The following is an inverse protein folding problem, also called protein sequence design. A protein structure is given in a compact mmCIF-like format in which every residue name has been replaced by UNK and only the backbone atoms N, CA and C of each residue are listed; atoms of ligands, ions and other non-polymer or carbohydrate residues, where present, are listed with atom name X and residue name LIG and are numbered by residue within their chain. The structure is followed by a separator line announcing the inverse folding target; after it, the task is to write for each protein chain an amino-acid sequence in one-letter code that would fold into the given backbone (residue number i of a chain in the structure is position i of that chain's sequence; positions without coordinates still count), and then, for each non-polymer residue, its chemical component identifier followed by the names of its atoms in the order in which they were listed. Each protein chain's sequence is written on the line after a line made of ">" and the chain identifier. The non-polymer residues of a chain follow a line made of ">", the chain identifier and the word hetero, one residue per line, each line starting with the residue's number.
data_IF_792421783992
#
_entry.id   IF_792421783992
#
_cell.length_a   1.000
_cell.length_b   1.000
_cell.length_c   1.000
_cell.angle_alpha   90.00
_cell.angle_beta   90.00
_cell.angle_gamma   90.00
#
_symmetry.space_group_name_H-M   'P 1'
#
loop_
_entity.id
_entity.type
_entity.pdbx_description
1 polymer ?
#
# COMPACT_ATOMS: atom_id res chain seq x y z
N UNK A 1 2.87 -1.09 6.37
CA UNK A 1 2.52 -0.40 5.36
C UNK A 1 0.85 -0.31 4.47
N UNK A 2 0.44 0.52 4.44
CA UNK A 2 -1.36 0.78 4.68
C UNK A 2 -1.45 0.56 3.77
N UNK A 3 -0.45 -0.25 2.35
CA UNK A 3 -0.76 -0.57 1.25
C UNK A 3 -1.53 0.68 0.21
N UNK A 4 -1.01 1.67 0.21
CA UNK A 4 -1.39 2.86 -0.57
C UNK A 4 0.10 3.60 -1.23
N UNK A 5 -0.15 3.14 -2.72
CA UNK A 5 1.23 3.92 -3.47
C UNK A 5 1.30 4.48 -4.37
N UNK A 6 1.58 5.82 -4.61
CA UNK A 6 1.27 6.90 -5.26
C UNK A 6 2.50 7.39 -6.18
N UNK A 7 2.13 6.38 -7.45
CA UNK A 7 3.77 5.62 -8.29
C UNK A 7 3.13 6.77 -10.01
N UNK A 8 4.27 7.34 -10.44
CA UNK A 8 4.25 7.71 -11.80
C UNK A 8 3.61 6.69 -12.36
N UNK A 9 3.02 6.72 -13.92
CA UNK A 9 2.84 6.00 -14.51
C UNK A 9 4.26 5.21 -15.47
N UNK A 10 4.77 6.87 -15.81
CA UNK A 10 6.58 6.01 -16.10
C UNK A 10 7.25 5.05 -15.81
N UNK A 11 7.12 5.27 -14.00
CA UNK A 11 7.95 4.41 -13.37
C UNK A 11 7.53 2.91 -13.87
N UNK A 12 6.06 2.58 -13.05
CA UNK A 12 5.16 1.35 -14.07
C UNK A 12 5.10 0.86 -15.43
N UNK A 13 5.64 1.42 -16.07
CA UNK A 13 6.52 1.07 -17.64
C UNK A 13 7.54 0.55 -17.10
N UNK A 14 8.55 0.60 -16.78
CA UNK A 14 9.94 0.03 -16.15
C UNK A 14 9.26 -1.25 -15.43
N UNK A 15 8.55 -1.78 -15.04
CA UNK A 15 8.23 -2.78 -14.34
C UNK A 15 9.00 -4.06 -15.30
N UNK A 16 9.58 -5.11 -14.76
CA UNK A 16 9.44 -5.97 -15.50
C UNK A 16 7.81 -7.00 -15.98
N UNK A 17 8.04 -7.60 -16.94
CA UNK A 17 6.69 -8.43 -17.83
C UNK A 17 6.60 -9.67 -17.17
N UNK A 18 7.42 -10.07 -16.08
CA UNK A 18 6.83 -11.08 -15.11
C UNK A 18 5.76 -10.55 -14.42
N UNK A 19 4.99 -11.93 -14.18
CA UNK A 19 3.53 -11.65 -13.69
C UNK A 19 3.79 -12.89 -12.98
N UNK A 20 3.13 -12.58 -11.24
CA UNK A 20 2.95 -11.85 -10.51
C UNK A 20 4.42 -10.86 -9.87
N UNK A 21 4.22 -9.73 -8.93
CA UNK A 21 5.01 -9.00 -8.45
C UNK A 21 4.61 -8.44 -7.50
N UNK A 22 5.95 -8.79 -6.23
CA UNK A 22 5.79 -8.65 -4.98
C UNK A 22 6.07 -7.28 -4.70
N UNK A 23 5.27 -5.99 -4.17
CA UNK A 23 5.72 -4.97 -3.90
C UNK A 23 7.07 -4.72 -2.59
N UNK A 24 7.08 -5.74 -1.91
CA UNK A 24 8.11 -5.75 -0.64
C UNK A 24 9.39 -6.55 -0.88
N UNK A 25 9.12 -7.87 -1.94
CA UNK A 25 9.89 -8.48 -2.19
C UNK A 25 10.68 -8.19 -3.60
N UNK A 26 9.53 -7.72 -4.76
CA UNK A 26 10.59 -6.88 -5.97
C UNK A 26 10.51 -5.36 -6.27
N UNK A 27 9.51 -5.19 -6.12
CA UNK A 27 9.54 -3.38 -6.38
C UNK A 27 10.49 -2.96 -5.87
N UNK A 28 9.83 -2.37 -3.99
CA UNK A 28 10.62 -1.91 -3.55
C UNK A 28 12.22 -2.01 -3.18
N UNK A 29 12.89 -3.23 -3.25
CA UNK A 29 14.07 -3.74 -2.97
C UNK A 29 15.20 -3.06 -4.69
N UNK A 30 14.04 -3.20 -5.84
CA UNK A 30 14.99 -2.74 -7.09
C UNK A 30 14.94 -1.44 -7.03
N UNK A 31 14.02 -0.41 -6.73
CA UNK A 31 13.83 0.75 -6.59
C UNK A 31 14.65 1.45 -6.06
N UNK A 32 15.09 1.23 -4.45
CA UNK A 32 16.07 1.41 -4.14
C UNK A 32 17.55 1.09 -4.50
N UNK A 33 17.69 -0.15 -4.80
CA UNK A 33 19.12 -0.48 -5.44
C UNK A 33 19.24 0.27 -7.00
N UNK A 34 18.18 0.70 -7.84
CA UNK A 34 18.38 2.00 -9.29
C UNK A 34 18.61 2.97 -8.30
N UNK A 35 18.09 3.49 -6.93
CA UNK A 35 18.73 5.34 -6.31
C UNK A 35 17.26 6.11 -6.67
N UNK A 36 16.30 5.09 -6.71
CA UNK A 36 14.85 5.90 -7.50
C UNK A 36 14.52 6.69 -6.55
N UNK A 37 14.52 7.78 -6.10
CA UNK A 37 13.50 8.76 -4.98
C UNK A 37 12.54 8.42 -4.73
N UNK A 38 12.54 7.54 -2.99
CA UNK A 38 10.86 7.57 -2.46
C UNK A 38 10.93 7.99 -1.25
N UNK A 39 9.58 8.55 -1.45
CA UNK A 39 8.95 9.73 -0.36
C UNK A 39 8.04 8.38 0.58
N UNK A 40 8.19 9.04 1.69
CA UNK A 40 7.20 8.47 2.56
C UNK A 40 6.45 9.28 3.40
N UNK A 41 5.16 9.14 2.95
CA UNK A 41 3.96 10.27 3.53
C UNK A 41 3.26 9.63 4.96
N UNK A 42 3.67 9.95 6.12
CA UNK A 42 3.26 9.47 7.30
C UNK A 42 1.83 10.41 7.65
N UNK A 43 0.58 9.34 7.62
CA UNK A 43 -0.75 9.84 7.62
C UNK A 43 -1.28 9.91 9.31
N UNK A 44 -1.53 10.31 10.17
CA UNK A 44 -2.33 9.96 11.40
C UNK A 44 -4.02 9.77 11.03
N UNK A 45 -4.35 8.60 11.20
CA UNK A 45 -5.86 8.36 10.86
C UNK A 45 -6.23 6.78 10.84
N UNK A 46 -7.56 6.60 11.40
CA UNK A 46 -7.61 5.48 11.73
C UNK A 46 -7.39 4.37 10.10
N UNK A 47 -6.85 3.18 10.62
CA UNK A 47 -6.55 2.24 9.26
C UNK A 47 -6.35 0.99 10.13
N UNK A 48 -7.48 -0.11 9.23
CA UNK A 48 -7.74 -1.54 9.34
C UNK A 48 -6.89 -2.43 8.52
N UNK A 49 -6.39 -3.39 8.46
CA UNK A 49 -6.00 -4.04 7.83
C UNK A 49 -6.92 -5.63 7.89
N UNK A 50 -8.03 -5.90 7.06
CA UNK A 50 -9.00 -6.89 7.39
C UNK A 50 -8.25 -8.19 6.82
N UNK A 51 -6.77 -8.39 6.80
CA UNK A 51 -6.26 -9.87 6.86
C UNK A 51 -6.14 -10.97 7.54
N UNK A 52 -7.10 -10.93 8.48
CA UNK A 52 -7.32 -12.17 9.14
C UNK A 52 -9.13 -12.09 9.51
N UNK A 53 -9.85 -13.28 9.74
CA UNK A 53 -11.02 -13.16 10.03
C UNK A 53 -11.35 -12.74 11.19
N UNK A 54 -10.41 -12.22 11.93
CA UNK A 54 -10.69 -11.46 13.30
C UNK A 54 -10.59 -10.09 13.08
N UNK A 55 -10.07 -9.53 12.36
CA UNK A 55 -10.12 -8.23 11.75
C UNK A 55 -11.03 -7.62 10.82
N UNK A 56 -11.11 -8.61 9.76
CA UNK A 56 -12.53 -8.61 9.04
C UNK A 56 -13.93 -8.55 9.54
N UNK A 57 -14.16 -9.16 10.44
CA UNK A 57 -15.00 -8.82 11.78
C UNK A 57 -15.30 -7.53 11.95
N UNK A 58 -14.39 -6.93 12.42
CA UNK A 58 -14.21 -5.18 12.81
C UNK A 58 -14.96 -4.39 11.82
N UNK A 59 -14.44 -4.70 10.54
CA UNK A 59 -14.30 -3.99 9.20
C UNK A 59 -15.79 -3.10 9.44
N UNK A 60 -17.22 -3.54 9.48
CA UNK A 60 -18.18 -2.83 10.23
C UNK A 60 -18.75 -2.07 10.56
N UNK A 61 -17.97 -2.01 11.77
CA UNK A 61 -18.03 -1.35 12.60
C UNK A 61 -16.77 -0.61 13.18
N UNK A 62 -15.99 -0.26 12.35
CA UNK A 62 -15.08 0.60 11.21
C UNK A 62 -15.01 1.31 10.69
N UNK A 63 -16.04 0.74 9.87
CA UNK A 63 -16.38 1.72 8.65
C UNK A 63 -17.25 2.99 9.68
N UNK A 64 -18.44 2.52 10.30
CA UNK A 64 -19.41 2.89 11.53
C UNK A 64 -18.95 4.25 12.02
N UNK A 65 -17.77 4.38 12.76
CA UNK A 65 -17.08 4.61 13.66
C UNK A 65 -16.37 5.70 12.72
N UNK A 66 -16.39 5.71 11.57
CA UNK A 66 -15.22 6.78 10.86
C UNK A 66 -15.97 7.12 10.21
N UNK A 67 -17.28 7.19 9.59
CA UNK A 67 -17.92 7.46 8.96
C UNK A 67 -18.10 9.15 8.48
N UNK A 68 -17.52 10.04 9.48
CA UNK A 68 -17.04 11.82 8.95
C UNK A 68 -15.76 11.75 8.52
N UNK A 69 -14.71 10.76 8.08
CA UNK A 69 -13.93 11.01 7.72
C UNK A 69 -14.02 10.46 6.07
N UNK A 70 -14.41 9.62 5.73
CA UNK A 70 -15.11 9.49 4.62
C UNK A 70 -15.77 10.28 3.44
#
# INVERSE_FOLDING_TARGET
>A
SSGIYLLRHSLVQQFPSRSPLSFEQDVFPELIQRRVLLKVYVVNAPFLDIGTPDSLRQAEFFVKQNREQF
#
